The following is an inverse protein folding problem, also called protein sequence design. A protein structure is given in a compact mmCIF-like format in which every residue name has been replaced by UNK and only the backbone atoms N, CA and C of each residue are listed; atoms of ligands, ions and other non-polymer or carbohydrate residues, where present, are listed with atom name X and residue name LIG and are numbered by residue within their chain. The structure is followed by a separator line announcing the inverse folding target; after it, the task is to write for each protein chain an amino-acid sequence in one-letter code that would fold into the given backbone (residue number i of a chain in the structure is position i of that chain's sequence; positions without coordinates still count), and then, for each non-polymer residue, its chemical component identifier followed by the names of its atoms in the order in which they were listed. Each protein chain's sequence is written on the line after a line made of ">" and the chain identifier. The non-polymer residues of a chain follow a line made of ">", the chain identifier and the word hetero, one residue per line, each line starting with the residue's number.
data_IF_117534882239
#
_entry.id   IF_117534882239
#
_cell.length_a   1.000
_cell.length_b   1.000
_cell.length_c   1.000
_cell.angle_alpha   90.00
_cell.angle_beta   90.00
_cell.angle_gamma   90.00
#
_symmetry.space_group_name_H-M   'P 1'
#
loop_
_entity.id
_entity.type
_entity.pdbx_description
1 polymer ?
#
# COMPACT_ATOMS: atom_id res chain seq x y z
N UNK A 1 7.90 14.60 17.40
CA UNK A 1 6.88 14.19 16.45
C UNK A 1 6.80 12.91 16.94
N UNK A 2 5.18 12.76 17.13
CA UNK A 2 4.69 11.15 17.32
C UNK A 2 3.84 10.27 16.05
N UNK A 3 4.66 9.49 15.56
CA UNK A 3 4.72 8.87 14.05
C UNK A 3 3.49 7.68 14.28
N UNK A 4 2.38 7.60 15.07
CA UNK A 4 1.27 7.13 15.22
C UNK A 4 0.15 7.50 14.34
N UNK A 5 0.12 8.48 14.41
CA UNK A 5 -1.13 9.05 13.51
C UNK A 5 -0.83 9.83 12.35
N UNK A 6 -1.25 10.04 11.30
CA UNK A 6 -1.17 10.47 10.43
C UNK A 6 -1.66 11.75 10.29
N UNK A 7 -0.47 12.59 9.60
CA UNK A 7 -1.29 14.04 10.17
C UNK A 7 -2.55 14.58 9.59
N UNK A 8 -3.46 15.77 9.91
CA UNK A 8 -4.37 15.57 8.99
C UNK A 8 -4.25 16.04 7.77
N UNK A 9 -3.41 16.39 7.09
CA UNK A 9 -3.13 16.51 5.43
C UNK A 9 -3.29 15.06 5.02
N UNK A 10 -2.45 14.53 5.21
CA UNK A 10 -2.47 13.16 4.90
C UNK A 10 -3.72 12.39 5.23
N UNK A 11 -4.47 12.30 6.20
CA UNK A 11 -5.46 11.76 6.30
C UNK A 11 -6.93 12.07 5.51
N UNK A 12 -6.85 13.51 4.79
CA UNK A 12 -7.31 13.74 3.66
C UNK A 12 -7.33 12.96 2.23
N UNK A 13 -6.15 12.29 2.24
CA UNK A 13 -5.26 12.23 0.53
C UNK A 13 -5.49 10.55 0.33
N UNK A 14 -5.58 10.07 1.44
CA UNK A 14 -5.81 8.52 1.83
C UNK A 14 -7.15 8.16 1.18
N UNK A 15 -7.41 7.15 -0.09
CA UNK A 15 -8.88 6.98 0.11
C UNK A 15 -8.73 5.36 0.66
N UNK A 16 -10.48 4.72 0.70
CA UNK A 16 -10.00 3.64 1.45
C UNK A 16 -11.26 2.59 0.33
N UNK A 17 -11.18 1.60 0.46
CA UNK A 17 -11.57 0.33 -0.35
C UNK A 17 -13.22 0.88 0.10
N UNK A 18 -13.40 0.45 1.47
CA UNK A 18 -14.60 0.06 2.23
C UNK A 18 -15.15 1.55 3.37
N UNK A 19 -16.69 1.55 2.88
CA UNK A 19 -17.11 2.70 3.64
C UNK A 19 -16.26 4.00 3.70
N UNK A 20 -16.37 4.62 2.49
CA UNK A 20 -15.28 6.02 2.33
C UNK A 20 -16.08 7.03 3.23
N UNK A 21 -17.08 7.23 3.51
CA UNK A 21 -17.66 8.02 4.36
C UNK A 21 -17.29 8.15 6.12
N UNK A 22 -16.64 7.60 6.01
CA UNK A 22 -16.33 6.98 7.44
C UNK A 22 -14.87 8.07 7.93
N UNK A 23 -15.21 8.80 8.90
CA UNK A 23 -13.85 9.25 9.21
C UNK A 23 -12.77 8.76 10.10
N UNK A 24 -11.65 9.09 9.73
CA UNK A 24 -10.02 7.89 10.09
C UNK A 24 -9.87 7.58 11.15
N UNK A 25 -10.28 8.54 12.15
CA UNK A 25 -10.26 8.26 14.06
C UNK A 25 -11.80 7.21 13.91
N UNK A 26 -12.55 7.24 13.59
CA UNK A 26 -13.78 6.23 14.00
C UNK A 26 -13.33 4.64 13.26
N UNK A 27 -12.80 5.00 11.73
CA UNK A 27 -12.29 4.27 11.02
C UNK A 27 -11.21 2.82 11.92
N UNK A 28 -10.15 3.42 12.21
CA UNK A 28 -9.27 2.78 13.16
C UNK A 28 -9.87 2.53 14.66
N UNK A 29 -10.66 3.13 15.37
CA UNK A 29 -11.39 2.80 16.63
C UNK A 29 -12.16 1.16 16.11
N UNK A 30 -13.35 1.86 15.02
CA UNK A 30 -13.93 0.38 14.36
C UNK A 30 -12.73 -0.91 13.98
N UNK A 31 -11.90 -0.53 13.59
CA UNK A 31 -11.00 -1.48 13.12
C UNK A 31 -10.46 -2.75 13.94
N UNK A 32 -9.67 -1.78 15.12
CA UNK A 32 -9.17 -2.00 16.22
C UNK A 32 -10.08 -3.01 17.45
N UNK A 33 -11.45 -2.35 17.45
CA UNK A 33 -12.55 -3.07 18.21
C UNK A 33 -12.76 -4.62 17.42
N UNK A 34 -13.05 -4.32 16.17
CA UNK A 34 -13.59 -5.75 15.49
C UNK A 34 -12.08 -6.69 15.81
N UNK A 35 -11.24 -6.27 15.71
CA UNK A 35 -9.76 -7.17 15.34
C UNK A 35 -9.70 -7.82 17.07
N UNK A 36 -9.86 -7.16 18.14
CA UNK A 36 -9.70 -7.21 19.23
C UNK A 36 -11.01 -8.16 19.85
N UNK A 37 -12.39 -8.01 19.51
CA UNK A 37 -13.45 -8.90 19.35
C UNK A 37 -13.32 -10.29 18.97
N UNK A 38 -12.23 -10.02 17.49
CA UNK A 38 -12.28 -11.49 16.79
C UNK A 38 -11.09 -12.42 17.64
N UNK A 39 -10.41 -11.89 18.14
CA UNK A 39 -9.21 -12.62 18.92
C UNK A 39 -9.79 -12.80 20.41
N UNK A 40 -10.57 -12.14 20.96
CA UNK A 40 -11.14 -12.57 22.08
C UNK A 40 -12.03 -14.16 21.67
N UNK A 41 -12.80 -14.19 21.00
CA UNK A 41 -13.46 -15.06 20.41
C UNK A 41 -12.84 -15.84 19.98
N UNK A 42 -11.65 -16.08 19.24
CA UNK A 42 -10.59 -17.02 18.63
C UNK A 42 -10.09 -17.61 20.07
N UNK A 43 -9.36 -17.18 21.29
CA UNK A 43 -9.36 -17.14 22.43
C UNK A 43 -10.32 -18.34 23.18
N UNK A 44 -11.98 -18.02 23.37
CA UNK A 44 -12.15 -18.50 24.25
C UNK A 44 -13.20 -19.33 23.73
N UNK A 45 -13.13 -19.91 22.33
CA UNK A 45 -13.62 -21.12 22.05
C UNK A 45 -12.44 -22.01 21.42
N UNK A 46 -11.38 -21.53 21.10
CA UNK A 46 -10.21 -22.90 20.92
C UNK A 46 -9.98 -22.71 19.53
N UNK A 47 -10.84 -21.91 18.82
CA UNK A 47 -11.22 -21.79 17.14
C UNK A 47 -11.60 -20.63 16.67
N UNK A 48 -10.76 -21.18 15.18
CA UNK A 48 -9.98 -19.83 14.45
C UNK A 48 -11.41 -19.60 14.19
N UNK A 49 -13.15 -20.02 14.25
CA UNK A 49 -14.10 -19.35 13.68
C UNK A 49 -14.75 -19.64 15.12
N UNK A 50 -15.84 -18.50 15.21
CA UNK A 50 -16.23 -17.46 14.40
C UNK A 50 -15.16 -16.33 14.26
N UNK A 51 -14.50 -15.87 14.88
CA UNK A 51 -13.73 -14.79 15.29
C UNK A 51 -12.75 -14.04 14.21
N UNK A 52 -12.81 -14.88 13.42
CA UNK A 52 -11.33 -14.92 12.29
C UNK A 52 -12.58 -14.21 11.17
N UNK A 53 -13.63 -14.04 11.31
CA UNK A 53 -14.67 -12.84 10.28
C UNK A 53 -14.86 -11.60 10.77
N UNK A 54 -14.39 -11.16 12.27
CA UNK A 54 -14.57 -10.46 13.01
C UNK A 54 -12.85 -9.86 12.62
N UNK A 55 -11.92 -10.35 12.48
CA UNK A 55 -10.76 -9.89 12.76
C UNK A 55 -10.73 -9.49 10.81
N UNK A 56 -10.89 -10.18 9.84
CA UNK A 56 -11.65 -9.51 8.44
C UNK A 56 -11.95 -8.35 8.20
N UNK A 57 -13.16 -8.42 8.84
CA UNK A 57 -13.75 -7.05 8.90
C UNK A 57 -13.19 -6.30 8.98
N UNK A 58 -12.93 -5.81 10.59
CA UNK A 58 -11.54 -5.22 11.14
C UNK A 58 -10.42 -4.60 10.11
N UNK A 59 -10.16 -5.60 9.30
CA UNK A 59 -8.76 -5.44 8.30
C UNK A 59 -9.46 -4.50 6.98
N UNK A 60 -10.54 -5.40 6.41
CA UNK A 60 -11.25 -4.39 5.42
C UNK A 60 -11.53 -2.98 5.47
N UNK A 61 -11.61 -3.06 7.18
CA UNK A 61 -11.61 -0.91 6.93
C UNK A 61 -10.37 -0.26 6.77
N UNK A 62 -9.27 -1.22 7.03
CA UNK A 62 -7.92 -0.72 6.71
C UNK A 62 -7.24 -0.73 5.73
N UNK A 63 -8.17 -1.06 4.61
CA UNK A 63 -7.38 -1.39 2.91
C UNK A 63 -7.92 0.09 2.70
N UNK A 64 -6.45 0.27 1.95
CA UNK A 64 -6.36 1.86 1.27
C UNK A 64 -6.56 1.03 -0.05
N UNK A 65 -7.70 2.16 -1.09
CA UNK A 65 -7.60 1.88 -2.43
C UNK A 65 -6.27 2.65 -3.08
N UNK A 66 -5.81 3.85 -2.35
CA UNK A 66 -4.35 4.47 -2.74
C UNK A 66 -4.51 5.90 -2.19
N UNK A 67 -3.66 6.67 -2.49
CA UNK A 67 -3.34 8.00 -2.25
C UNK A 67 -4.08 8.96 -3.54
N UNK A 68 -4.73 9.60 -2.97
CA UNK A 68 -5.21 10.73 -4.13
C UNK A 68 -4.39 12.16 -4.54
N UNK A 69 -3.42 11.43 -5.21
CA UNK A 69 -1.62 12.32 -5.88
C UNK A 69 -2.49 12.96 -7.54
N UNK A 70 -3.91 13.22 -6.66
CA UNK A 70 -4.26 14.60 -8.05
C UNK A 70 -3.88 15.91 -7.55
N UNK A 71 -2.81 15.77 -8.37
CA UNK A 71 -2.88 17.57 -8.60
C UNK A 71 -3.80 18.15 -8.94
N UNK A 72 -4.29 19.19 -8.29
CA UNK A 72 -5.65 19.82 -8.64
C UNK A 72 -5.87 20.33 -9.79
N UNK A 73 -5.85 19.47 -10.94
CA UNK A 73 -6.07 20.16 -12.40
C UNK A 73 -7.13 20.93 -12.69
N UNK A 74 -7.65 21.23 -12.16
CA UNK A 74 -8.63 22.84 -11.86
C UNK A 74 -7.41 23.66 -11.63
N UNK A 75 -6.66 24.21 -11.20
CA UNK A 75 -6.02 24.84 -11.67
C UNK A 75 -4.60 24.74 -13.11
N UNK A 76 -4.45 23.77 -13.60
CA UNK A 76 -3.76 23.79 -14.55
C UNK A 76 -4.75 24.05 -15.32
N UNK A 77 -3.91 26.00 -15.67
CA UNK A 77 -4.73 26.96 -16.80
C UNK A 77 -3.54 26.12 -18.07
N UNK A 78 -4.31 25.61 -19.54
CA UNK A 78 -3.05 25.35 -20.54
C UNK A 78 -3.00 26.73 -21.07
N UNK A 79 -3.32 27.90 -20.76
CA UNK A 79 -2.83 29.17 -20.77
C UNK A 79 -1.59 29.30 -20.14
N UNK A 80 -0.88 28.72 -19.78
CA UNK A 80 0.40 28.54 -19.03
C UNK A 80 1.79 29.57 -20.01
N UNK A 81 1.87 30.86 -19.25
CA UNK A 81 2.82 31.62 -20.23
C UNK A 81 4.03 30.54 -20.04
N UNK A 82 4.78 30.90 -21.15
CA UNK A 82 6.21 29.95 -21.49
C UNK A 82 7.11 30.36 -20.42
N UNK A 83 7.27 29.22 -19.60
CA UNK A 83 8.60 30.00 -18.45
C UNK A 83 9.66 29.50 -18.92
N UNK A 84 10.76 30.13 -19.19
CA UNK A 84 12.31 29.86 -19.32
C UNK A 84 12.54 28.73 -18.12
N UNK A 85 13.11 27.45 -18.62
CA UNK A 85 13.32 26.62 -17.82
C UNK A 85 14.94 26.74 -18.19
N UNK A 86 15.90 26.55 -17.14
CA UNK A 86 17.50 25.94 -17.43
C UNK A 86 17.48 24.79 -17.06
N UNK A 87 18.61 24.61 -17.79
CA UNK A 87 19.75 23.23 -17.69
C UNK A 87 19.43 22.49 -15.95
N UNK A 88 19.29 22.91 -15.25
CA UNK A 88 19.09 22.49 -13.96
C UNK A 88 18.18 22.11 -13.48
N UNK A 89 17.04 22.71 -13.82
CA UNK A 89 15.60 22.13 -13.77
C UNK A 89 15.22 20.81 -14.40
N UNK A 90 15.35 21.09 -15.45
CA UNK A 90 15.58 19.78 -16.47
C UNK A 90 16.08 17.87 -15.64
N UNK A 91 17.60 18.60 -15.00
CA UNK A 91 17.76 17.50 -14.45
C UNK A 91 17.16 16.97 -13.45
N UNK A 92 16.56 18.18 -12.26
CA UNK A 92 15.89 18.06 -11.46
C UNK A 92 14.86 17.18 -11.68
N UNK A 93 14.15 17.79 -12.56
CA UNK A 93 12.83 16.51 -13.29
C UNK A 93 13.16 15.29 -13.78
N UNK A 94 14.04 14.88 -14.45
CA UNK A 94 14.82 13.52 -14.41
C UNK A 94 15.14 13.06 -13.01
N UNK A 95 15.79 14.01 -12.54
CA UNK A 95 16.05 12.97 -10.69
C UNK A 95 15.07 12.67 -9.99
N UNK A 96 13.83 13.52 -9.80
CA UNK A 96 12.91 13.65 -9.41
C UNK A 96 11.97 11.90 -9.59
N UNK A 97 11.89 12.14 -11.38
CA UNK A 97 11.20 10.69 -11.64
C UNK A 97 12.19 9.70 -11.52
N UNK A 98 13.05 10.01 -11.68
CA UNK A 98 14.09 8.38 -11.29
C UNK A 98 14.05 8.34 -9.67
N UNK A 99 14.01 8.92 -9.08
CA UNK A 99 13.71 9.04 -7.25
C UNK A 99 12.41 8.02 -7.35
N UNK A 100 11.30 8.99 -7.91
CA UNK A 100 9.97 8.29 -7.89
C UNK A 100 10.05 6.78 -8.42
N UNK A 101 10.59 6.66 -9.53
CA UNK A 101 10.23 4.98 -9.85
C UNK A 101 11.40 4.00 -8.71
N UNK A 102 12.50 4.61 -8.34
CA UNK A 102 12.61 3.91 -6.86
C UNK A 102 12.10 3.18 -6.13
N UNK A 103 11.21 4.25 -5.49
CA UNK A 103 10.33 4.74 -4.34
C UNK A 103 9.31 2.91 -4.92
N UNK A 104 9.19 2.21 -5.55
CA UNK A 104 7.87 1.61 -5.92
C UNK A 104 8.68 0.13 -5.78
N UNK A 105 9.60 -0.27 -4.71
CA UNK A 105 10.83 -1.36 -4.61
C UNK A 105 9.91 -1.93 -3.10
N UNK A 106 8.80 -2.02 -2.88
CA UNK A 106 8.44 -2.35 -1.54
C UNK A 106 8.25 -3.94 -1.65
N UNK A 107 8.42 -4.33 -0.17
CA UNK A 107 8.40 -6.05 -0.43
C UNK A 107 6.77 -6.52 -0.06
N UNK A 108 6.36 -5.53 0.34
CA UNK A 108 4.74 -5.62 0.62
C UNK A 108 4.13 -4.98 -0.69
N UNK A 109 4.72 -5.49 -2.00
CA UNK A 109 3.61 -4.97 -3.09
C UNK A 109 4.28 -5.54 -3.99
N UNK A 110 3.26 -6.77 -4.81
CA UNK A 110 3.18 -7.35 -5.40
C UNK A 110 3.50 -6.95 -6.56
N UNK A 111 3.21 -5.99 -6.93
CA UNK A 111 4.14 -5.37 -8.69
C UNK A 111 5.14 -5.12 -8.73
N UNK A 112 6.29 -5.18 -7.18
CA UNK A 112 7.76 -5.60 -7.93
C UNK A 112 8.14 -6.59 -7.26
N UNK A 113 9.03 -7.28 -8.47
CA UNK A 113 9.44 -8.71 -8.38
C UNK A 113 10.31 -9.29 -6.77
N UNK A 114 10.52 -7.84 -5.94
CA UNK A 114 10.63 -8.37 -4.35
C UNK A 114 9.23 -8.57 -3.83
N UNK A 115 8.47 -7.87 -3.52
CA UNK A 115 7.57 -8.23 -3.32
C UNK A 115 6.32 -9.82 -3.38
N UNK A 116 6.46 -10.18 -4.92
CA UNK A 116 6.57 -11.20 -5.33
C UNK A 116 7.39 -12.49 -4.42
N UNK A 117 8.41 -12.17 -4.55
CA UNK A 117 9.69 -12.63 -4.11
C UNK A 117 8.80 -13.31 -2.70
N UNK A 118 8.84 -12.06 -1.83
CA UNK A 118 8.12 -12.38 0.09
C UNK A 118 7.20 -13.16 0.11
N UNK A 119 6.00 -12.59 -1.41
CA UNK A 119 5.12 -13.17 -1.06
C UNK A 119 4.59 -14.67 -1.22
N UNK A 120 5.77 -15.48 -1.84
CA UNK A 120 5.84 -16.40 -2.03
C UNK A 120 6.49 -17.47 -1.06
N UNK A 121 7.17 -16.39 -0.06
CA UNK A 121 8.03 -17.16 0.80
C UNK A 121 7.06 -17.26 1.89
N UNK A 122 6.25 -16.20 2.15
CA UNK A 122 5.08 -16.64 2.86
C UNK A 122 4.22 -17.49 2.64
N UNK A 123 3.59 -17.42 1.99
CA UNK A 123 3.11 -18.46 1.16
C UNK A 123 3.72 -20.06 1.72
N UNK A 124 5.00 -20.29 1.11
CA UNK A 124 5.60 -21.41 1.45
C UNK A 124 5.90 -21.40 3.32
N UNK A 125 6.32 -20.83 4.06
CA UNK A 125 6.08 -20.65 5.53
C UNK A 125 4.69 -21.21 5.88
N UNK A 126 3.61 -20.80 5.39
CA UNK A 126 2.10 -20.66 5.93
C UNK A 126 1.84 -22.53 5.75
N UNK A 127 2.27 -22.54 4.49
CA UNK A 127 2.32 -24.33 3.80
C UNK A 127 3.23 -25.17 5.07
N UNK A 128 4.42 -25.13 5.94
CA UNK A 128 5.17 -25.65 5.92
C UNK A 128 4.54 -25.98 7.51
N UNK A 129 3.71 -24.63 8.23
CA UNK A 129 3.23 -24.87 9.39
C UNK A 129 1.54 -25.76 9.18
N UNK A 130 1.60 -25.53 8.02
CA UNK A 130 -0.09 -26.30 8.31
C UNK A 130 0.31 -27.60 7.54
N UNK A 131 1.73 -28.12 7.44
CA UNK A 131 1.73 -29.31 7.05
C UNK A 131 2.70 -29.87 8.49
N UNK A 132 2.79 -29.41 9.37
CA UNK A 132 3.70 -29.60 10.68
C UNK A 132 1.83 -29.70 11.48
N UNK A 133 1.00 -29.42 11.13
CA UNK A 133 -0.12 -29.29 12.12
C UNK A 133 -0.98 -30.24 12.08
N UNK A 134 -0.75 -31.13 10.83
CA UNK A 134 -1.55 -32.78 9.92
C UNK A 134 -0.82 -33.92 11.52
N UNK A 135 0.84 -33.32 11.47
CA UNK A 135 1.07 -34.49 12.66
C UNK A 135 1.18 -34.09 14.27
N UNK A 136 0.96 -32.53 15.11
CA UNK A 136 0.43 -32.10 15.84
C UNK A 136 -0.97 -32.28 16.41
N UNK A 137 -1.90 -32.17 15.25
CA UNK A 137 -3.10 -31.65 15.33
C UNK A 137 -3.04 -30.40 16.90
N UNK A 138 -2.40 -29.37 16.62
CA UNK A 138 -2.72 -28.31 17.35
C UNK A 138 -3.67 -26.86 16.88
N UNK A 139 -4.95 -27.00 17.76
CA UNK A 139 -5.50 -26.06 17.23
C UNK A 139 -4.88 -23.89 17.07
N UNK A 140 -4.08 -24.21 17.65
CA UNK A 140 -3.31 -23.14 18.15
C UNK A 140 -2.92 -22.72 16.82
N UNK A 141 -1.92 -23.39 15.58
CA UNK A 141 -1.08 -23.44 15.08
C UNK A 141 -1.90 -22.62 13.60
N UNK A 142 -3.70 -23.35 13.60
CA UNK A 142 -4.49 -23.17 12.59
C UNK A 142 -5.17 -21.93 12.79
N UNK A 143 -5.18 -21.23 13.86
CA UNK A 143 -5.42 -20.10 14.50
C UNK A 143 -4.47 -19.07 14.02
N UNK A 144 -3.54 -19.54 14.52
CA UNK A 144 -2.32 -18.64 13.95
C UNK A 144 -1.98 -18.31 12.79
N UNK A 145 -2.21 -19.55 11.43
CA UNK A 145 -2.01 -19.33 9.82
C UNK A 145 -2.97 -18.30 9.59
N UNK A 146 -4.51 -19.13 9.97
CA UNK A 146 -5.64 -18.26 9.87
C UNK A 146 -5.77 -16.94 9.93
N UNK A 147 -5.00 -16.15 10.73
CA UNK A 147 -4.64 -14.76 11.15
C UNK A 147 -4.20 -13.80 10.37
N UNK A 148 -2.74 -14.86 10.61
CA UNK A 148 -1.58 -14.29 9.53
C UNK A 148 -1.96 -13.64 7.99
N UNK A 149 -2.97 -15.19 7.64
CA UNK A 149 -3.10 -14.71 6.08
C UNK A 149 -4.25 -13.77 6.24
N UNK A 150 -5.36 -13.67 6.89
CA UNK A 150 -6.08 -12.38 6.89
C UNK A 150 -5.91 -11.17 7.26
N UNK A 151 -4.97 -10.84 7.97
CA UNK A 151 -4.58 -9.63 8.32
C UNK A 151 -3.33 -8.99 6.89
N UNK A 152 -2.09 -10.01 6.91
CA UNK A 152 -1.45 -9.54 5.82
C UNK A 152 -1.54 -9.56 4.09
N UNK A 153 -2.53 -10.57 3.86
CA UNK A 153 -2.24 -10.74 2.22
C UNK A 153 -3.61 -10.06 1.85
N UNK A 154 -4.36 -9.23 2.11
CA UNK A 154 -5.07 -8.17 1.81
C UNK A 154 -4.24 -6.97 1.46
N UNK A 155 -3.06 -6.88 2.30
CA UNK A 155 -2.03 -5.64 1.87
C UNK A 155 -1.29 -5.70 1.03
N UNK A 156 -1.09 -7.00 0.44
CA UNK A 156 -0.09 -6.92 -0.68
C UNK A 156 -0.79 -7.08 -2.14
N UNK A 157 -2.20 -6.75 -1.60
CA UNK A 157 -2.57 -6.34 -3.23
C UNK A 157 -3.45 -5.62 -3.02
N UNK A 158 -3.92 -4.47 -1.85
CA UNK A 158 -4.22 -3.42 -1.99
C UNK A 158 -2.73 -2.71 -2.01
N UNK A 159 -1.74 -2.28 -1.36
CA UNK A 159 -0.68 -1.65 -0.97
C UNK A 159 -0.07 -1.06 -2.82
N UNK A 160 -0.99 -1.22 -3.75
CA UNK A 160 -0.08 -0.99 -5.13
C UNK A 160 -0.05 0.77 -4.90
N UNK A 161 1.00 1.19 -4.69
CA UNK A 161 1.28 2.87 -5.15
C UNK A 161 1.45 3.08 -6.30
N UNK A 162 0.27 3.58 -6.61
CA UNK A 162 0.63 4.43 -7.94
C UNK A 162 1.17 5.90 -8.06
N UNK A 163 2.38 5.71 -8.74
CA UNK A 163 3.49 6.85 -8.47
C UNK A 163 3.30 7.75 -10.01
N UNK A 164 2.95 8.68 -10.02
CA UNK A 164 2.88 9.66 -10.88
C UNK A 164 3.84 9.93 -11.28
N UNK A 165 5.07 9.20 -12.93
CA UNK A 165 5.40 9.82 -13.58
C UNK A 165 5.23 9.91 -14.66
N UNK A 166 5.88 10.80 -15.30
CA UNK A 166 5.70 12.03 -16.43
C UNK A 166 6.83 11.23 -17.34
N UNK A 167 6.51 9.94 -18.29
CA UNK A 167 7.70 9.28 -18.72
C UNK A 167 7.91 10.04 -19.87
N UNK A 168 6.88 10.36 -20.68
CA UNK A 168 6.64 11.52 -22.19
C UNK A 168 7.36 12.97 -22.18
N UNK A 169 7.30 13.48 -21.10
CA UNK A 169 7.84 14.92 -20.55
C UNK A 169 9.89 14.28 -20.28
N UNK A 170 9.76 12.66 -19.65
CA UNK A 170 11.26 12.85 -19.72
C UNK A 170 11.89 12.29 -20.62
N UNK A 171 11.05 12.04 -21.90
CA UNK A 171 11.78 11.13 -23.10
C UNK A 171 11.76 12.62 -24.04
N UNK A 172 10.85 13.97 -23.94
CA UNK A 172 10.90 14.92 -24.92
C UNK A 172 12.62 15.68 -24.03
N UNK A 173 12.39 15.75 -22.88
CA UNK A 173 13.97 16.21 -22.65
C UNK A 173 14.99 15.58 -23.16
N UNK A 174 15.00 14.34 -23.25
CA UNK A 174 16.22 13.94 -23.79
C UNK A 174 16.39 13.72 -25.22
N UNK A 175 15.36 14.17 -25.75
CA UNK A 175 15.47 14.07 -27.60
C UNK A 175 16.04 15.76 -27.54
N UNK A 176 15.68 16.32 -26.73
CA UNK A 176 15.61 18.01 -26.74
C UNK A 176 17.63 17.81 -26.27
N UNK A 177 17.95 16.95 -25.46
CA UNK A 177 19.35 17.34 -25.15
C UNK A 177 19.98 16.35 -26.24
N UNK A 178 19.56 15.55 -26.97
CA UNK A 178 20.37 14.69 -27.51
C UNK A 178 20.03 15.22 -28.89
N UNK A 179 19.68 16.50 -29.42
CA UNK A 179 19.71 17.20 -30.59
C UNK A 179 20.46 18.59 -30.14
N UNK A 180 20.84 19.08 -29.34
CA UNK A 180 21.58 20.23 -29.03
C UNK A 180 22.81 19.66 -28.18
N UNK A 181 23.16 18.31 -28.39
CA UNK A 181 24.53 17.96 -28.22
C UNK A 181 25.27 17.51 -29.98
N UNK A 182 24.43 17.21 -30.87
CA UNK A 182 24.89 17.00 -32.27
C UNK A 182 24.90 18.50 -32.85
N UNK A 183 24.33 19.76 -32.15
CA UNK A 183 24.79 21.25 -32.96
C UNK A 183 26.09 21.57 -32.26
#
# INVERSE_FOLDING_TARGET
>A
MSTLLLSKQEQGVVIFHVWKSLTYQVRLLLSIFLIIVGFALQYFNLSAMPGILFVFAGNLLLLVKGYDNRIKLATFKPESEWVKTDKEQLENIIEINKKARKWDISSFDITSGRGVLFFILSIIILIIILASNMFSNEQLSLILVANVAVLLYPHWFTGVKRIMTTPMLVSKIQLFKNVLKKL
#
